data_IF_427677192166
#
_entry.id   IF_427677192166
#
_cell.length_a   1.000
_cell.length_b   1.000
_cell.length_c   1.000
_cell.angle_alpha   90.00
_cell.angle_beta   90.00
_cell.angle_gamma   90.00
#
_symmetry.space_group_name_H-M   'P 1'
#
loop_
_entity.id
_entity.type
_entity.pdbx_description
1 polymer ?
#
# COMPACT_ATOMS: atom_id res chain seq x y z
N UNK A 1 -23.75 54.45 6.61
CA UNK A 1 -22.29 54.24 6.93
C UNK A 1 -22.29 53.65 8.20
N UNK A 2 -21.63 52.19 8.58
CA UNK A 2 -19.89 52.00 8.02
C UNK A 2 -20.16 50.75 7.69
N UNK A 3 -19.77 49.94 6.67
CA UNK A 3 -19.32 49.04 6.36
C UNK A 3 -17.91 48.84 7.22
N UNK A 4 -17.65 47.34 7.78
CA UNK A 4 -16.53 47.12 7.84
C UNK A 4 -16.45 45.32 7.61
N UNK A 5 -15.47 44.55 6.62
CA UNK A 5 -15.18 43.13 6.48
C UNK A 5 -13.87 43.79 8.09
N UNK A 6 -13.98 42.33 8.33
CA UNK A 6 -12.59 41.75 8.44
C UNK A 6 -11.93 39.74 8.85
N UNK A 7 -11.95 39.44 8.14
CA UNK A 7 -11.02 38.09 7.81
C UNK A 7 -10.93 37.54 8.34
N UNK A 8 -11.63 35.98 7.61
CA UNK A 8 -11.42 34.55 8.26
C UNK A 8 -9.71 34.29 8.21
N UNK A 9 -9.15 34.26 8.63
CA UNK A 9 -7.89 33.61 8.59
C UNK A 9 -7.71 32.33 8.12
N UNK A 10 -7.40 32.62 6.83
CA UNK A 10 -7.03 30.70 6.22
C UNK A 10 -5.63 30.78 7.22
N UNK A 11 -5.86 29.54 8.08
CA UNK A 11 -4.99 28.86 8.80
C UNK A 11 -4.50 27.65 7.65
N UNK A 12 -3.23 28.21 6.64
CA UNK A 12 -2.58 27.96 6.12
C UNK A 12 -2.03 25.94 6.56
N UNK A 13 -2.59 25.26 6.47
CA UNK A 13 -1.86 23.66 6.90
C UNK A 13 -1.18 23.77 5.53
N UNK A 14 -0.21 24.52 5.37
CA UNK A 14 0.35 24.29 3.81
C UNK A 14 1.82 23.37 4.24
N UNK A 15 2.30 22.69 4.69
CA UNK A 15 3.67 21.51 4.85
C UNK A 15 3.48 20.35 4.84
N UNK A 16 1.98 20.10 5.20
CA UNK A 16 2.14 18.44 4.97
C UNK A 16 1.95 17.48 3.72
N UNK A 17 2.21 18.22 2.37
CA UNK A 17 1.65 17.97 0.78
C UNK A 17 3.00 17.75 0.44
N UNK A 18 3.94 18.21 1.06
CA UNK A 18 5.40 18.23 0.19
C UNK A 18 6.45 16.86 0.61
N UNK A 19 5.98 16.29 2.32
CA UNK A 19 6.72 15.25 2.93
C UNK A 19 5.58 14.75 2.29
N UNK A 20 4.84 14.06 2.26
CA UNK A 20 4.22 13.05 1.89
C UNK A 20 4.50 13.03 0.60
N UNK A 21 4.49 13.88 -0.53
CA UNK A 21 5.19 13.49 -1.91
C UNK A 21 6.26 12.97 -1.96
N UNK A 22 7.09 13.13 -1.23
CA UNK A 22 8.55 13.26 -1.02
C UNK A 22 8.69 11.89 -0.41
N UNK A 23 8.60 11.30 0.37
CA UNK A 23 8.12 9.57 1.09
C UNK A 23 7.56 8.90 -0.06
N UNK A 24 6.03 9.32 -0.52
CA UNK A 24 6.14 8.44 -1.66
C UNK A 24 6.66 8.42 -3.01
N UNK A 25 7.46 9.47 -3.46
CA UNK A 25 8.35 9.49 -4.30
C UNK A 25 9.54 9.00 -4.09
N UNK A 26 10.35 8.93 -3.36
CA UNK A 26 11.41 7.69 -2.38
C UNK A 26 10.83 6.26 -2.27
N UNK A 27 9.80 6.11 -1.78
CA UNK A 27 9.01 4.57 -1.86
C UNK A 27 8.77 3.99 -3.16
N UNK A 28 8.57 5.12 -4.33
CA UNK A 28 8.61 4.48 -5.58
C UNK A 28 9.62 3.99 -6.57
N UNK A 29 10.81 4.81 -6.08
CA UNK A 29 11.82 5.03 -6.54
C UNK A 29 12.70 3.65 -5.97
N UNK A 30 12.71 3.10 -4.75
CA UNK A 30 12.79 1.79 -4.32
C UNK A 30 12.36 0.52 -4.65
N UNK A 31 10.76 1.04 -5.01
CA UNK A 31 10.28 -0.59 -5.46
C UNK A 31 10.88 -0.67 -6.95
N UNK A 32 10.80 0.40 -8.13
CA UNK A 32 11.58 0.41 -9.07
C UNK A 32 12.81 -0.46 -8.90
N UNK A 33 13.74 -0.25 -8.42
CA UNK A 33 14.91 -1.03 -7.96
C UNK A 33 15.03 -2.44 -7.50
N UNK A 34 14.40 -2.07 -6.43
CA UNK A 34 13.88 -3.85 -6.00
C UNK A 34 13.49 -4.64 -7.49
N UNK A 35 12.41 -4.05 -8.47
CA UNK A 35 11.65 -4.59 -9.50
C UNK A 35 12.96 -4.98 -10.40
N UNK A 36 13.94 -4.34 -10.59
CA UNK A 36 14.90 -4.68 -11.40
C UNK A 36 15.94 -5.66 -11.37
N UNK A 37 15.84 -5.87 -9.77
CA UNK A 37 16.50 -6.82 -9.10
C UNK A 37 15.58 -7.90 -9.33
N UNK A 38 14.47 -7.98 -8.69
CA UNK A 38 13.54 -8.62 -8.61
C UNK A 38 13.73 -10.00 -10.41
N UNK A 39 13.87 -8.98 -11.27
CA UNK A 39 13.51 -9.51 -13.02
C UNK A 39 15.00 -10.29 -13.22
N UNK A 40 16.17 -10.12 -12.66
CA UNK A 40 17.04 -10.88 -12.68
C UNK A 40 17.16 -12.36 -12.47
N UNK A 41 17.53 -12.92 -13.35
CA UNK A 41 17.36 -14.35 -13.83
C UNK A 41 17.49 -15.26 -12.68
N UNK A 42 17.99 -15.41 -11.57
CA UNK A 42 18.30 -15.56 -10.02
C UNK A 42 17.58 -15.44 -9.19
N UNK A 43 16.66 -14.44 -9.74
CA UNK A 43 15.66 -14.15 -8.46
C UNK A 43 14.05 -14.25 -9.21
N UNK A 44 14.07 -14.02 -10.21
CA UNK A 44 12.72 -14.12 -10.86
C UNK A 44 11.99 -15.32 -10.25
N UNK A 45 12.67 -16.72 -10.25
CA UNK A 45 12.02 -17.61 -10.04
C UNK A 45 11.15 -17.29 -8.16
N UNK A 46 11.46 -16.93 -7.80
CA UNK A 46 11.38 -16.67 -6.22
C UNK A 46 9.70 -15.35 -6.07
N UNK A 47 9.60 -15.12 -7.55
CA UNK A 47 8.43 -13.75 -7.35
C UNK A 47 7.46 -14.48 -7.28
N UNK A 48 7.10 -16.05 -7.71
CA UNK A 48 5.91 -16.44 -8.29
C UNK A 48 5.36 -15.77 -9.32
N UNK A 49 5.56 -15.04 -10.76
CA UNK A 49 4.91 -14.37 -11.47
C UNK A 49 3.94 -15.76 -11.99
N UNK A 50 4.45 -16.77 -12.61
CA UNK A 50 4.09 -17.87 -13.66
C UNK A 50 3.32 -17.96 -14.61
N UNK A 51 4.18 -16.70 -15.49
CA UNK A 51 3.93 -16.25 -16.47
C UNK A 51 3.32 -15.10 -16.95
N UNK A 52 2.28 -14.71 -15.68
CA UNK A 52 2.36 -13.34 -15.07
C UNK A 52 3.32 -11.88 -16.03
N UNK A 53 4.25 -12.29 -15.65
CA UNK A 53 5.41 -11.63 -15.99
C UNK A 53 5.39 -10.89 -17.44
N UNK A 54 5.03 -11.35 -18.35
CA UNK A 54 4.64 -11.08 -19.57
C UNK A 54 3.90 -10.13 -20.49
N UNK A 55 2.93 -10.10 -19.13
CA UNK A 55 1.77 -8.68 -18.74
C UNK A 55 2.36 -7.52 -17.87
N UNK A 56 3.25 -7.85 -17.45
CA UNK A 56 3.80 -6.50 -16.70
C UNK A 56 4.20 -5.55 -17.83
N UNK A 57 3.91 -4.40 -17.84
CA UNK A 57 4.03 -3.04 -18.39
C UNK A 57 4.42 -2.00 -17.21
N UNK A 58 5.71 -1.38 -18.30
CA UNK A 58 6.84 -0.62 -18.18
C UNK A 58 5.88 0.84 -18.13
N UNK A 59 5.84 1.87 -17.15
CA UNK A 59 5.09 3.65 -17.42
C UNK A 59 6.50 4.13 -17.44
N UNK A 60 5.77 5.43 -16.97
CA UNK A 60 6.54 6.73 -17.91
C UNK A 60 7.68 6.95 -16.75
N UNK A 61 7.35 6.55 -15.29
CA UNK A 61 7.76 6.58 -14.19
C UNK A 61 8.86 5.53 -13.99
N UNK A 62 9.14 4.44 -15.20
CA UNK A 62 10.15 3.56 -14.79
C UNK A 62 9.77 1.84 -14.01
N UNK A 63 8.49 2.33 -12.88
CA UNK A 63 8.04 1.11 -12.57
C UNK A 63 7.69 0.44 -13.54
N UNK A 64 7.23 -1.07 -13.64
CA UNK A 64 6.95 -2.52 -13.49
C UNK A 64 5.17 -2.38 -13.03
N UNK A 65 4.12 -2.44 -14.37
CA UNK A 65 2.81 -2.24 -13.50
C UNK A 65 1.72 -3.33 -14.00
N UNK A 66 1.00 -4.05 -13.32
CA UNK A 66 -0.08 -5.10 -13.88
C UNK A 66 -1.59 -4.52 -13.25
N UNK A 67 -2.50 -4.79 -14.69
CA UNK A 67 -3.92 -4.35 -14.36
C UNK A 67 -3.56 -2.37 -13.68
N UNK A 68 -2.84 -1.44 -14.51
CA UNK A 68 -2.35 -0.22 -13.64
C UNK A 68 -2.66 0.04 -12.57
N UNK A 69 -1.49 -1.01 -11.76
CA UNK A 69 -1.64 -1.17 -10.46
C UNK A 69 0.11 -1.89 -10.16
N UNK A 70 1.01 -1.14 -9.76
CA UNK A 70 2.52 -0.83 -9.08
C UNK A 70 2.33 -2.43 -9.20
N UNK A 71 3.25 -2.82 -9.36
CA UNK A 71 3.70 -4.54 -9.18
C UNK A 71 4.55 -4.57 -7.90
N UNK A 72 4.47 -4.97 -6.72
CA UNK A 72 5.76 -4.91 -5.75
C UNK A 72 5.84 -6.26 -5.96
N UNK A 73 7.43 -6.49 -6.00
CA UNK A 73 8.18 -7.88 -5.82
C UNK A 73 8.07 -7.94 -4.24
N UNK A 74 8.63 -9.72 -4.25
CA UNK A 74 8.65 -10.48 -3.14
C UNK A 74 10.59 -9.46 -2.62
N UNK A 75 11.22 -9.63 -3.62
CA UNK A 75 12.91 -8.58 -3.28
C UNK A 75 12.43 -7.75 -2.71
N UNK A 76 13.42 -7.68 -1.32
CA UNK A 76 13.13 -6.26 -0.99
C UNK A 76 12.37 -6.09 -0.05
N UNK A 77 11.35 -6.91 0.34
CA UNK A 77 10.57 -7.05 1.41
C UNK A 77 9.53 -5.53 1.76
N UNK A 78 9.42 -5.31 0.16
CA UNK A 78 8.24 -4.20 0.13
C UNK A 78 6.83 -4.23 0.43
N UNK A 79 6.15 -5.40 0.43
CA UNK A 79 4.78 -6.29 0.61
C UNK A 79 4.79 -5.91 1.99
N UNK A 80 5.62 -6.13 3.05
CA UNK A 80 5.47 -6.07 4.95
C UNK A 80 5.66 -4.34 4.73
N UNK A 81 5.80 -3.75 3.91
CA UNK A 81 5.93 -1.89 4.02
C UNK A 81 4.92 -1.71 3.74
N UNK A 82 4.05 -2.04 2.52
CA UNK A 82 3.08 -1.72 1.91
C UNK A 82 1.44 -1.93 3.02
N UNK A 83 2.03 -3.86 3.49
CA UNK A 83 1.00 -3.85 4.74
C UNK A 83 1.06 -3.23 6.10
N UNK A 84 1.88 -2.54 6.33
CA UNK A 84 2.13 -2.02 7.68
C UNK A 84 1.73 -0.59 7.62
N UNK A 85 1.91 0.03 6.34
CA UNK A 85 1.61 1.05 5.91
C UNK A 85 0.04 1.03 6.38
N UNK A 86 -0.75 0.42 5.30
CA UNK A 86 -2.14 0.10 5.23
C UNK A 86 -2.95 -0.17 6.40
N UNK A 87 -1.90 -0.83 7.67
CA UNK A 87 -2.54 -1.07 8.73
C UNK A 87 -2.63 -0.21 9.70
N UNK A 88 -1.47 0.55 9.92
CA UNK A 88 -1.68 2.00 10.40
C UNK A 88 -1.87 3.12 10.46
N UNK A 89 -3.05 2.96 9.32
CA UNK A 89 -3.26 4.82 8.88
C UNK A 89 -4.61 4.76 10.06
N UNK A 90 -4.53 6.26 10.65
CA UNK A 90 -4.83 6.84 11.43
C UNK A 90 -6.41 6.30 11.81
N UNK A 91 -7.21 6.80 10.56
CA UNK A 91 -8.71 5.78 10.66
C UNK A 91 -8.98 4.81 10.90
N UNK A 92 -8.12 3.52 11.18
CA UNK A 92 -8.36 2.13 11.40
C UNK A 92 -8.84 2.18 12.37
N UNK A 93 -10.01 2.34 12.93
CA UNK A 93 -10.19 1.30 13.91
C UNK A 93 -10.34 0.00 13.50
N UNK A 94 -9.38 -0.59 13.25
CA UNK A 94 -8.51 -2.12 13.10
C UNK A 94 -9.47 -2.63 11.21
N UNK A 95 -8.75 -2.37 10.43
CA UNK A 95 -9.59 -2.80 9.25
C UNK A 95 -9.32 -4.19 9.08
N UNK A 96 -10.72 -4.66 9.14
CA UNK A 96 -10.89 -6.34 8.86
C UNK A 96 -9.86 -6.69 7.45
N UNK A 97 -9.27 -7.55 7.10
CA UNK A 97 -8.98 -8.12 6.35
C UNK A 97 -9.73 -7.27 4.73
N UNK A 98 -10.76 -7.56 4.52
CA UNK A 98 -11.22 -7.07 2.81
C UNK A 98 -11.22 -5.43 3.30
N UNK A 99 -10.90 -4.53 4.05
CA UNK A 99 -10.87 -3.49 4.19
C UNK A 99 -9.37 -3.21 3.34
N UNK A 100 -8.40 -3.87 4.18
CA UNK A 100 -7.12 -3.51 4.25
C UNK A 100 -6.66 -4.10 2.64
N UNK A 101 -7.31 -4.87 2.18
CA UNK A 101 -7.40 -5.84 0.96
C UNK A 101 -7.83 -4.88 -0.25
N UNK A 102 -8.50 -4.11 -0.12
CA UNK A 102 -9.41 -3.30 -0.84
C UNK A 102 -8.44 -1.95 -1.11
N UNK A 103 -7.93 -1.44 0.19
CA UNK A 103 -7.35 -0.51 0.08
C UNK A 103 -5.83 -0.12 -0.17
N UNK A 104 -5.34 -1.56 -0.26
CA UNK A 104 -4.08 -1.63 -0.86
C UNK A 104 -4.15 -1.86 -2.89
N UNK A 105 -5.58 -2.84 -2.92
CA UNK A 105 -5.92 -3.08 -4.01
C UNK A 105 -5.88 -1.70 -5.06
N UNK A 106 -5.46 -0.79 -4.54
CA UNK A 106 -5.92 0.27 -5.45
C UNK A 106 -4.80 1.02 -6.13
N UNK A 107 -3.87 0.44 -5.48
CA UNK A 107 -2.43 1.08 -6.18
C UNK A 107 -1.41 0.31 -6.42
N UNK A 108 -1.29 -1.28 -6.09
CA UNK A 108 -0.67 -1.84 -5.70
C UNK A 108 -1.26 -3.88 -6.34
N UNK A 109 -0.45 -4.18 -7.00
CA UNK A 109 -0.50 -5.47 -7.22
C UNK A 109 0.72 -6.88 -6.63
N UNK A 110 0.94 -8.14 -6.10
CA UNK A 110 1.29 -8.97 -6.41
C UNK A 110 0.82 -10.27 -6.49
N UNK A 111 1.55 -11.46 -6.70
CA UNK A 111 1.15 -12.98 -7.05
C UNK A 111 0.42 -13.07 -5.40
N UNK A 112 -0.01 -13.82 -5.00
CA UNK A 112 -1.30 -14.64 -3.65
C UNK A 112 -1.55 -13.10 -1.93
N UNK A 113 -1.46 -11.93 -2.88
CA UNK A 113 -1.71 -10.76 -2.37
C UNK A 113 -2.71 -11.10 -1.82
N UNK A 114 -4.01 -11.37 -1.90
CA UNK A 114 -5.25 -11.52 -1.14
C UNK A 114 -4.95 -12.42 0.13
N UNK A 115 -3.93 -13.75 0.05
CA UNK A 115 -3.58 -15.15 0.92
C UNK A 115 -2.96 -14.11 1.79
N UNK A 116 -1.53 -13.14 1.63
CA UNK A 116 -0.57 -13.04 2.03
C UNK A 116 -1.21 -11.90 3.22
N UNK A 117 -2.19 -11.23 2.65
CA UNK A 117 -3.17 -9.78 3.62
C UNK A 117 -3.60 -10.72 4.61
N UNK A 118 -4.67 -11.81 4.32
CA UNK A 118 -5.42 -12.22 5.04
C UNK A 118 -4.05 -13.27 6.43
N UNK A 119 -3.29 -13.68 6.13
CA UNK A 119 -1.86 -14.16 6.86
C UNK A 119 -1.21 -12.96 7.86
N UNK A 120 -1.18 -11.73 7.08
CA UNK A 120 -0.44 -10.22 7.83
C UNK A 120 -1.55 -10.10 8.59
N UNK A 121 -2.67 -9.87 8.20
CA UNK A 121 -4.41 -9.55 9.33
C UNK A 121 -4.60 -10.79 10.76
N UNK A 122 -3.99 -11.85 10.56
CA UNK A 122 -4.32 -13.30 11.51
C UNK A 122 -3.38 -12.80 12.61
N UNK A 123 -2.09 -12.51 11.99
CA UNK A 123 -0.99 -12.28 13.05
C UNK A 123 -1.34 -11.20 13.90
N UNK A 124 -2.17 -10.44 13.72
CA UNK A 124 -2.36 -9.30 14.42
C UNK A 124 -3.43 -9.21 15.87
N UNK A 125 -2.63 -9.58 16.98
CA UNK A 125 -3.54 -9.35 18.02
C UNK A 125 -4.34 -8.91 18.14
N UNK A 126 -4.19 -7.60 17.87
CA UNK A 126 -5.86 -6.61 18.09
C UNK A 126 -6.67 -6.82 17.51
N UNK A 127 -6.56 -7.00 15.97
CA UNK A 127 -7.47 -7.81 15.00
C UNK A 127 -8.15 -8.87 15.37
N UNK A 128 -7.59 -9.81 16.05
CA UNK A 128 -7.90 -11.21 16.69
C UNK A 128 -8.96 -11.20 17.58
N UNK A 129 -8.82 -10.36 18.74
CA UNK A 129 -9.72 -9.89 20.11
C UNK A 129 -11.07 -8.98 19.12
N UNK A 130 -10.82 -8.46 18.52
CA UNK A 130 -12.03 -7.50 17.93
C UNK A 130 -12.80 -8.67 17.11
N UNK A 131 -12.28 -9.60 16.19
CA UNK A 131 -13.27 -10.61 15.58
C UNK A 131 -13.95 -11.20 16.68
N UNK A 132 -13.22 -12.01 18.04
CA UNK A 132 -14.08 -12.71 18.70
C UNK A 132 -15.09 -11.79 19.17
N UNK A 133 -15.10 -10.17 19.59
CA UNK A 133 -16.07 -9.90 20.46
C UNK A 133 -17.74 -9.18 19.43
N UNK A 134 -17.25 -9.65 17.86
CA UNK A 134 -18.13 -9.47 17.24
C UNK A 134 -19.20 -10.32 16.78
N UNK A 135 -18.05 -12.09 17.04
CA UNK A 135 -19.38 -13.23 16.84
C UNK A 135 -20.47 -13.21 17.54
N UNK A 136 -21.46 -12.67 17.33
CA UNK A 136 -22.43 -13.23 18.45
C UNK A 136 -22.59 -14.91 19.35
N UNK A 137 -22.56 -14.69 20.34
CA UNK A 137 -22.88 -15.98 20.94
C UNK A 137 -23.45 -16.89 20.39
N UNK A 138 -23.54 -18.27 20.23
CA UNK A 138 -24.27 -19.48 19.84
C UNK A 138 -25.52 -19.11 20.83
#
# INVERSE_FOLDING_TARGET
MVANALSRKEYSGRRVKTLTMTVHSHLSSQIKEAQLEALKPENAANEALRGMDKNLVIKEDGAHYFMNRIWIPKFGGFRDVVMNEAHKTRYSIHPGYDKMYLDIKLHYWWPNMKAEIATYVSKCLTCAKVKVEYQKPT
#
